data_IF_322672645042
#
_entry.id   IF_322672645042
#
_cell.length_a   1.000
_cell.length_b   1.000
_cell.length_c   1.000
_cell.angle_alpha   90.00
_cell.angle_beta   90.00
_cell.angle_gamma   90.00
#
_symmetry.space_group_name_H-M   'P 1'
#
loop_
_entity.id
_entity.type
_entity.pdbx_description
1 polymer ?
#
# COMPACT_ATOMS: atom_id res chain seq x y z
N UNK A 1 -25.32 -12.16 9.67
CA UNK A 1 -24.47 -13.76 9.10
C UNK A 1 -23.09 -13.56 9.64
N UNK A 2 -22.91 -14.54 10.45
CA UNK A 2 -21.71 -14.76 11.21
C UNK A 2 -20.67 -15.63 10.40
N UNK A 3 -20.01 -14.85 10.78
CA UNK A 3 -18.32 -15.01 10.32
C UNK A 3 -17.92 -16.06 9.83
N UNK A 4 -18.08 -17.64 10.40
CA UNK A 4 -17.88 -18.70 9.42
C UNK A 4 -18.32 -18.92 8.62
N UNK A 5 -19.51 -18.32 8.54
CA UNK A 5 -20.33 -18.69 6.92
C UNK A 5 -19.89 -17.86 5.91
N UNK A 6 -19.59 -16.89 6.02
CA UNK A 6 -19.18 -15.26 5.18
C UNK A 6 -17.77 -16.31 4.73
N UNK A 7 -16.93 -16.79 5.61
CA UNK A 7 -15.29 -17.46 5.27
C UNK A 7 -15.94 -18.62 4.33
N UNK A 8 -16.67 -19.53 4.97
CA UNK A 8 -17.05 -21.07 3.46
C UNK A 8 -17.41 -20.50 2.41
N UNK A 9 -18.53 -19.02 2.23
CA UNK A 9 -19.00 -18.63 0.93
C UNK A 9 -17.82 -18.41 0.28
N UNK A 10 -16.51 -17.53 0.86
CA UNK A 10 -15.89 -16.92 -0.05
C UNK A 10 -14.68 -18.14 -0.15
N UNK A 11 -14.66 -18.97 0.37
CA UNK A 11 -13.68 -20.25 -0.10
C UNK A 11 -14.56 -20.84 -1.36
N UNK A 12 -15.47 -21.57 -1.37
CA UNK A 12 -16.84 -21.52 -2.34
C UNK A 12 -16.62 -21.04 -3.76
N UNK A 13 -16.77 -20.25 -3.79
CA UNK A 13 -16.79 -19.13 -4.89
C UNK A 13 -15.51 -19.20 -5.73
N UNK A 14 -14.37 -19.15 -4.82
CA UNK A 14 -12.45 -18.91 -4.86
C UNK A 14 -12.44 -20.20 -5.78
N UNK A 15 -12.86 -21.86 -5.24
CA UNK A 15 -12.56 -22.81 -5.53
C UNK A 15 -14.18 -23.07 -6.85
N UNK A 16 -15.13 -22.83 -7.05
CA UNK A 16 -15.97 -22.33 -8.33
C UNK A 16 -14.89 -21.64 -9.51
N UNK A 17 -14.15 -20.75 -8.92
CA UNK A 17 -13.74 -20.21 -9.97
C UNK A 17 -12.87 -20.70 -10.72
N UNK A 18 -11.76 -20.97 -9.36
CA UNK A 18 -10.67 -22.26 -9.81
C UNK A 18 -11.18 -23.35 -10.71
N UNK A 19 -11.79 -23.54 -10.39
CA UNK A 19 -12.57 -25.15 -11.55
C UNK A 19 -13.06 -24.71 -12.86
N UNK A 20 -13.55 -23.61 -12.90
CA UNK A 20 -14.20 -23.02 -14.11
C UNK A 20 -12.48 -22.42 -14.98
N UNK A 21 -11.95 -22.10 -14.32
CA UNK A 21 -10.91 -21.68 -14.81
C UNK A 21 -10.04 -22.72 -15.44
N UNK A 22 -9.33 -23.80 -14.57
CA UNK A 22 -8.64 -25.07 -15.11
C UNK A 22 -9.36 -25.92 -16.45
N UNK A 23 -10.86 -25.68 -16.27
CA UNK A 23 -11.51 -26.40 -17.30
C UNK A 23 -11.53 -25.17 -19.00
N UNK A 24 -11.49 -24.54 -18.54
CA UNK A 24 -11.53 -23.22 -20.06
C UNK A 24 -10.59 -22.63 -20.01
N UNK A 25 -9.08 -22.80 -19.58
CA UNK A 25 -7.83 -22.23 -19.84
C UNK A 25 -7.09 -23.42 -19.68
N UNK A 26 -7.43 -25.09 -19.58
CA UNK A 26 -6.29 -26.18 -19.40
C UNK A 26 -4.61 -25.76 -19.60
N UNK A 27 -4.75 -25.31 -20.86
CA UNK A 27 -2.91 -24.72 -21.63
C UNK A 27 -2.26 -23.83 -20.30
N UNK A 28 -2.69 -23.15 -19.91
CA UNK A 28 -2.36 -21.87 -19.17
C UNK A 28 -1.58 -22.41 -18.13
N UNK A 29 -0.27 -22.42 -17.75
CA UNK A 29 0.47 -23.12 -16.45
C UNK A 29 0.45 -22.54 -15.36
N UNK A 30 0.47 -22.77 -14.27
CA UNK A 30 -0.18 -22.17 -13.08
C UNK A 30 1.14 -20.80 -12.65
N UNK A 31 2.38 -21.21 -12.83
CA UNK A 31 3.41 -20.24 -13.14
C UNK A 31 3.24 -19.22 -14.10
N UNK A 32 2.06 -18.93 -14.78
CA UNK A 32 1.85 -17.69 -15.42
C UNK A 32 0.82 -17.25 -14.74
N UNK A 33 0.51 -17.54 -13.32
CA UNK A 33 -1.00 -16.80 -13.04
C UNK A 33 -0.22 -16.01 -11.76
N UNK A 34 -0.74 -14.71 -11.80
CA UNK A 34 -0.46 -13.91 -10.21
C UNK A 34 -1.57 -14.65 -9.11
N UNK A 35 -1.31 -15.40 -8.31
CA UNK A 35 -1.84 -15.92 -7.05
C UNK A 35 -1.39 -15.17 -5.73
N UNK A 36 -2.32 -14.35 -4.82
CA UNK A 36 -1.92 -13.85 -3.60
C UNK A 36 -1.13 -14.61 -2.93
N UNK A 37 -1.29 -15.98 -3.07
CA UNK A 37 -0.89 -17.14 -2.40
C UNK A 37 0.80 -17.59 -2.68
N UNK A 38 0.94 -17.32 -3.88
CA UNK A 38 1.79 -17.49 -4.45
C UNK A 38 3.00 -16.56 -4.72
N UNK A 39 2.77 -15.19 -5.01
CA UNK A 39 3.57 -13.74 -5.59
C UNK A 39 3.13 -12.74 -4.36
N UNK A 40 4.24 -12.37 -4.59
CA UNK A 40 3.64 -10.83 -3.44
C UNK A 40 3.30 -9.85 -4.42
N UNK A 41 3.45 -8.68 -3.65
CA UNK A 41 2.40 -7.28 -4.12
C UNK A 41 0.97 -7.26 -4.33
N UNK A 42 0.30 -7.92 -3.53
CA UNK A 42 -1.00 -7.52 -3.52
C UNK A 42 -1.33 -6.70 -2.04
N UNK A 43 -1.94 -5.44 -2.69
CA UNK A 43 -2.83 -5.29 -1.26
C UNK A 43 -3.67 -5.13 -1.33
N UNK A 44 -5.09 -5.09 -0.34
CA UNK A 44 -5.86 -4.79 0.08
C UNK A 44 -7.34 -4.01 -0.29
N UNK A 45 -7.93 -3.82 -1.53
CA UNK A 45 -8.42 -2.54 -1.94
C UNK A 45 -10.52 -2.99 -1.67
N UNK A 46 -11.06 -2.23 -1.66
CA UNK A 46 -12.49 -2.27 -1.21
C UNK A 46 -13.33 -2.86 -3.27
N UNK A 47 -13.82 -3.47 -3.07
CA UNK A 47 -14.51 -4.36 -4.12
C UNK A 47 -15.46 -3.04 -4.81
N UNK A 48 -15.65 -2.45 -4.22
CA UNK A 48 -16.80 -0.99 -5.24
C UNK A 48 -15.77 0.04 -5.34
N UNK A 49 -14.30 0.33 -5.60
CA UNK A 49 -13.78 0.69 -5.05
C UNK A 49 -13.54 1.49 -7.26
N UNK A 50 -14.06 0.48 -8.23
CA UNK A 50 -14.00 0.88 -9.34
C UNK A 50 -15.04 1.67 -9.57
N UNK A 51 -16.07 1.62 -8.77
CA UNK A 51 -17.78 2.63 -8.86
C UNK A 51 -17.54 3.84 -8.30
N UNK A 52 -16.54 3.95 -7.02
CA UNK A 52 -16.12 4.97 -6.31
C UNK A 52 -15.14 5.70 -7.36
N UNK A 53 -14.19 5.17 -8.02
CA UNK A 53 -13.58 5.95 -9.07
C UNK A 53 -14.35 6.42 -9.88
N UNK A 54 -15.31 5.68 -10.41
CA UNK A 54 -16.42 6.68 -11.62
C UNK A 54 -17.00 7.53 -10.90
N UNK A 55 -17.57 7.68 -9.68
CA UNK A 55 -18.02 8.56 -9.17
C UNK A 55 -17.08 9.97 -8.82
N UNK A 56 -16.17 9.90 -8.55
CA UNK A 56 -15.25 11.01 -8.14
C UNK A 56 -14.56 11.21 -9.88
N UNK A 57 -14.37 10.77 -10.50
CA UNK A 57 -14.57 11.28 -12.06
C UNK A 57 -15.85 12.12 -12.29
N UNK A 58 -16.83 12.12 -11.91
CA UNK A 58 -17.52 12.57 -12.65
C UNK A 58 -18.27 13.87 -11.63
N UNK A 59 -18.07 13.67 -10.14
CA UNK A 59 -17.77 14.82 -9.46
C UNK A 59 -16.30 16.33 -9.62
N UNK A 60 -15.33 15.41 -10.29
CA UNK A 60 -14.12 16.58 -10.81
C UNK A 60 -14.26 17.20 -12.10
N UNK A 61 -15.50 17.24 -12.31
CA UNK A 61 -15.49 17.60 -13.72
C UNK A 61 -14.64 18.09 -14.85
N UNK A 62 -14.26 17.41 -15.80
CA UNK A 62 -13.24 17.15 -16.75
C UNK A 62 -12.03 17.25 -16.58
N UNK A 63 -11.65 16.78 -14.64
CA UNK A 63 -10.05 16.26 -14.43
C UNK A 63 -10.66 15.40 -13.09
N UNK A 64 -10.19 13.79 -13.92
CA UNK A 64 -10.17 12.45 -13.25
C UNK A 64 -9.12 12.29 -12.83
N UNK A 65 -10.22 12.15 -10.98
CA UNK A 65 -9.03 12.07 -10.11
C UNK A 65 -9.03 10.62 -9.51
N UNK A 66 -9.61 9.57 -9.82
CA UNK A 66 -9.85 8.23 -9.79
C UNK A 66 -9.19 7.21 -10.09
N UNK A 67 -8.40 7.61 -10.86
CA UNK A 67 -6.77 6.80 -11.07
C UNK A 67 -6.02 7.32 -10.18
N UNK A 68 -5.66 8.68 -9.73
CA UNK A 68 -5.08 9.24 -8.52
C UNK A 68 -5.23 8.51 -6.89
N UNK A 69 -6.63 8.61 -6.95
CA UNK A 69 -7.50 7.70 -5.86
C UNK A 69 -7.29 6.16 -5.59
N UNK A 70 -7.04 6.00 -6.45
CA UNK A 70 -6.90 4.20 -7.28
C UNK A 70 -5.12 4.22 -6.81
N UNK A 71 -4.29 4.75 -6.87
CA UNK A 71 -2.67 5.02 -6.42
C UNK A 71 -2.66 4.93 -5.04
N UNK A 72 -3.00 5.94 -4.27
CA UNK A 72 -3.40 6.31 -3.12
C UNK A 72 -3.44 4.25 -2.64
N UNK A 73 -5.07 4.03 -2.97
CA UNK A 73 -5.25 2.76 -1.95
C UNK A 73 -4.19 1.65 -2.65
N UNK A 74 -3.54 1.43 -3.79
CA UNK A 74 -2.85 0.33 -4.25
C UNK A 74 -1.02 0.79 -3.15
N UNK A 75 -1.00 1.96 -2.75
CA UNK A 75 0.21 2.10 -2.13
C UNK A 75 0.22 2.28 -0.21
N UNK A 76 -0.98 1.99 -0.03
CA UNK A 76 -1.75 1.89 1.28
C UNK A 76 -1.75 0.61 1.86
N UNK A 77 -1.20 0.25 2.93
CA UNK A 77 -0.97 -1.33 3.13
C UNK A 77 -2.30 -1.64 4.40
N UNK A 78 -2.30 -2.48 5.36
CA UNK A 78 -3.81 -2.54 5.87
C UNK A 78 -4.33 -1.09 6.76
N UNK A 79 -3.56 -0.57 6.72
CA UNK A 79 -3.49 1.28 7.46
C UNK A 79 -4.30 2.11 6.58
N UNK A 80 -4.93 2.83 6.29
CA UNK A 80 -5.66 4.21 5.82
C UNK A 80 -4.91 5.03 5.44
N UNK A 81 -3.66 5.01 6.71
CA UNK A 81 -2.90 6.08 6.60
C UNK A 81 -1.54 6.10 5.39
N UNK A 82 -1.31 6.98 4.56
CA UNK A 82 -0.18 7.38 3.79
C UNK A 82 1.14 8.48 4.31
N UNK A 83 2.07 7.88 3.91
CA UNK A 83 3.54 8.87 3.77
C UNK A 83 4.00 8.84 2.72
N UNK A 84 4.01 10.44 2.32
CA UNK A 84 4.48 10.12 0.58
C UNK A 84 5.97 11.17 0.98
N UNK A 85 6.71 10.64 0.36
CA UNK A 85 8.02 11.29 0.63
C UNK A 85 8.33 11.74 -0.77
N UNK A 86 8.23 11.03 -1.85
CA UNK A 86 8.34 11.35 -3.60
C UNK A 86 6.99 11.48 -4.36
N UNK A 87 6.07 12.77 -4.29
CA UNK A 87 4.99 13.09 -5.09
C UNK A 87 5.55 12.63 -6.52
N UNK A 88 6.46 12.67 -7.01
CA UNK A 88 6.78 12.31 -8.67
C UNK A 88 6.68 10.85 -8.65
N UNK A 89 6.19 10.02 -7.99
CA UNK A 89 6.54 8.53 -8.46
C UNK A 89 4.94 8.26 -8.15
N UNK A 90 4.03 8.80 -7.17
CA UNK A 90 2.94 8.90 -7.51
C UNK A 90 2.25 9.61 -8.68
N UNK A 91 3.05 10.54 -8.66
CA UNK A 91 2.20 11.21 -10.36
C UNK A 91 2.80 10.32 -11.69
N UNK A 92 4.06 9.78 -11.62
CA UNK A 92 3.92 8.80 -12.71
C UNK A 92 3.00 7.49 -13.16
N UNK A 93 2.63 7.06 -11.76
CA UNK A 93 2.24 5.71 -11.35
C UNK A 93 0.43 5.53 -11.74
N UNK A 94 0.04 6.78 -11.32
CA UNK A 94 -1.28 7.46 -11.89
C UNK A 94 -1.26 8.36 -13.50
N UNK A 95 -0.39 7.93 -14.19
CA UNK A 95 -0.24 8.13 -15.59
C UNK A 95 0.23 9.46 -16.06
N UNK A 96 0.21 10.36 -14.58
CA UNK A 96 1.01 11.78 -14.93
C UNK A 96 2.55 11.86 -15.68
N UNK A 97 2.62 12.47 -16.99
CA UNK A 97 4.23 12.89 -17.63
C UNK A 97 4.80 14.22 -17.85
N UNK A 98 5.67 14.30 -18.14
CA UNK A 98 6.27 15.54 -18.64
C UNK A 98 6.64 16.72 -17.44
N UNK A 99 7.05 17.77 -17.21
CA UNK A 99 7.62 18.49 -16.50
C UNK A 99 6.54 19.11 -15.62
N UNK A 100 5.04 18.62 -16.19
CA UNK A 100 3.97 19.18 -15.17
C UNK A 100 3.42 17.94 -14.29
N UNK A 101 3.67 17.17 -14.63
CA UNK A 101 3.10 16.04 -13.95
C UNK A 101 2.71 16.22 -12.55
N UNK A 102 4.04 16.32 -11.86
CA UNK A 102 3.80 16.63 -10.13
C UNK A 102 2.33 17.89 -9.92
N UNK A 103 2.87 19.08 -10.56
CA UNK A 103 1.74 20.19 -10.77
C UNK A 103 0.70 19.52 -10.43
N UNK A 104 0.16 18.97 -11.95
CA UNK A 104 -0.89 18.05 -12.24
C UNK A 104 -1.62 17.45 -11.06
N UNK A 105 -0.60 16.38 -11.03
CA UNK A 105 -1.05 15.36 -9.48
C UNK A 105 -1.57 16.23 -8.46
N UNK A 106 -1.09 17.20 -7.50
CA UNK A 106 -1.01 18.15 -6.62
C UNK A 106 -2.57 18.29 -6.99
N UNK A 107 -3.00 18.98 -7.64
CA UNK A 107 -4.22 19.53 -8.05
C UNK A 107 -5.36 18.41 -8.28
N UNK A 108 -5.20 16.92 -8.34
CA UNK A 108 -6.04 16.01 -8.15
C UNK A 108 -5.89 15.80 -6.74
N UNK A 109 -4.42 15.53 -5.88
CA UNK A 109 -4.90 15.44 -4.46
C UNK A 109 -5.69 16.44 -4.16
N UNK A 110 -5.41 17.64 -3.94
CA UNK A 110 -6.38 18.85 -4.06
C UNK A 110 -7.86 18.08 -4.05
N UNK A 111 -8.38 17.81 -5.30
CA UNK A 111 -9.57 18.22 -5.61
C UNK A 111 -10.00 16.52 -4.97
N UNK A 112 -9.13 15.52 -4.35
CA UNK A 112 -9.23 14.58 -3.47
C UNK A 112 -9.64 15.02 -2.46
N UNK A 113 -9.17 16.19 -1.82
CA UNK A 113 -8.99 16.35 -0.10
C UNK A 113 -10.46 17.31 -0.13
N UNK A 114 -10.90 18.03 -0.91
CA UNK A 114 -11.97 19.10 -1.27
C UNK A 114 -13.20 18.36 -1.46
N UNK A 115 -13.46 17.12 -2.05
CA UNK A 115 -14.52 16.43 -2.01
C UNK A 115 -14.77 15.16 -0.90
N UNK A 116 -13.63 15.57 -0.16
CA UNK A 116 -14.22 14.50 1.44
C UNK A 116 -13.34 13.26 1.49
N UNK A 117 -13.08 12.77 0.10
CA UNK A 117 -12.20 11.46 0.16
C UNK A 117 -10.80 11.39 1.24
N UNK A 118 -9.95 12.19 1.36
CA UNK A 118 -8.82 12.36 1.85
C UNK A 118 -8.64 13.49 2.91
N UNK A 119 -7.85 12.99 3.70
CA UNK A 119 -7.12 14.21 4.49
C UNK A 119 -6.08 14.25 4.17
N UNK A 120 -5.40 15.64 4.62
CA UNK A 120 -4.02 15.61 4.05
C UNK A 120 -3.32 16.24 5.58
N UNK A 121 -2.27 16.18 5.51
CA UNK A 121 -1.29 16.76 7.10
C UNK A 121 0.07 16.72 6.18
N UNK A 122 0.71 18.35 6.69
CA UNK A 122 1.54 18.46 5.70
C UNK A 122 2.82 18.12 6.99
N UNK A 123 3.98 17.53 5.77
CA UNK A 123 5.38 17.10 6.72
C UNK A 123 6.28 17.96 6.15
N UNK A 124 7.71 16.73 6.01
CA UNK A 124 8.75 16.96 5.63
C UNK A 124 8.78 17.18 3.74
N UNK A 125 7.89 16.67 3.15
CA UNK A 125 7.94 16.24 1.72
C UNK A 125 6.39 17.31 1.02
N UNK A 126 6.14 18.21 2.08
CA UNK A 126 4.97 19.26 1.89
C UNK A 126 3.48 19.03 2.11
N UNK A 127 2.73 19.67 1.66
CA UNK A 127 1.25 19.56 1.83
C UNK A 127 0.84 18.41 2.01
N UNK A 128 0.66 17.34 0.85
CA UNK A 128 0.51 15.71 1.33
C UNK A 128 1.34 14.96 1.66
N UNK A 129 2.21 15.37 2.25
CA UNK A 129 2.91 14.41 3.05
C UNK A 129 2.63 12.89 3.97
N UNK A 130 1.56 13.49 4.79
CA UNK A 130 0.52 12.25 5.32
C UNK A 130 -0.77 12.91 4.83
N UNK A 131 -1.22 11.52 4.66
CA UNK A 131 -2.19 11.50 3.92
C UNK A 131 -3.08 10.02 4.45
N UNK A 132 -4.66 10.68 4.72
CA UNK A 132 -5.42 9.66 5.58
C UNK A 132 -6.21 9.07 4.41
N UNK A 133 -6.58 8.09 4.05
CA UNK A 133 -7.75 7.73 3.06
C UNK A 133 -9.14 7.71 3.99
N UNK A 134 -10.34 8.13 3.77
CA UNK A 134 -11.33 8.16 4.55
C UNK A 134 -12.26 6.73 4.14
N UNK A 135 -13.06 6.49 4.75
CA UNK A 135 -14.22 5.68 3.95
C UNK A 135 -15.00 5.92 2.42
N UNK A 136 -14.78 5.61 1.34
CA UNK A 136 -15.75 5.88 0.15
C UNK A 136 -16.99 6.08 0.34
N UNK A 137 -17.64 5.09 1.19
CA UNK A 137 -18.69 4.93 1.20
C UNK A 137 -20.06 5.88 2.21
N UNK A 138 -18.86 6.39 3.22
CA UNK A 138 -19.40 7.24 4.42
C UNK A 138 -19.27 8.80 3.11
N UNK A 139 -18.20 9.36 2.76
CA UNK A 139 -18.09 10.34 1.66
C UNK A 139 -18.74 10.70 1.05
N UNK A 140 -19.35 9.10 -0.13
CA UNK A 140 -20.83 9.35 -0.80
C UNK A 140 -21.90 9.62 -0.66
N UNK A 141 -22.55 9.14 0.48
CA UNK A 141 -23.33 8.98 1.42
C UNK A 141 -23.64 10.44 1.48
N UNK A 142 -22.52 11.17 2.21
CA UNK A 142 -22.91 12.85 2.93
C UNK A 142 -23.17 13.40 1.46
N UNK A 143 -22.98 12.97 0.35
CA UNK A 143 -22.92 13.85 -1.12
C UNK A 143 -24.03 13.34 -1.91
N UNK A 144 -24.47 12.62 -1.55
CA UNK A 144 -25.35 11.76 -2.81
C UNK A 144 -26.44 12.51 -3.50
N UNK A 145 -27.15 14.02 -3.35
CA UNK A 145 -27.51 14.88 -4.13
C UNK A 145 -27.22 15.32 -5.34
N UNK A 146 -25.40 15.42 -5.09
CA UNK A 146 -24.22 15.99 -5.94
C UNK A 146 -24.10 14.82 -7.17
N UNK A 147 -24.62 13.60 -6.73
CA UNK A 147 -24.34 12.69 -8.15
C UNK A 147 -25.27 11.83 -8.37
N UNK A 148 -24.93 11.32 -9.55
CA UNK A 148 -26.03 11.06 -10.64
C UNK A 148 -26.26 9.82 -9.89
N UNK A 149 -27.77 9.31 -9.84
CA UNK A 149 -28.82 8.48 -9.37
C UNK A 149 -28.30 7.35 -10.13
N UNK A 150 -28.13 6.93 -11.56
CA UNK A 150 -27.28 5.89 -12.00
C UNK A 150 -25.97 5.77 -11.59
N UNK A 151 -24.91 6.10 -11.00
CA UNK A 151 -23.83 5.56 -10.12
C UNK A 151 -24.43 5.14 -8.97
N UNK A 152 -25.51 5.82 -8.15
CA UNK A 152 -25.34 5.77 -6.86
C UNK A 152 -26.11 4.65 -7.01
N UNK A 153 -27.09 4.15 -7.62
CA UNK A 153 -27.64 2.24 -7.75
C UNK A 153 -26.83 1.73 -8.15
N UNK A 154 -25.85 1.78 -9.08
CA UNK A 154 -25.04 0.72 -9.22
C UNK A 154 -23.58 0.39 -7.90
N UNK A 155 -23.67 1.79 -7.05
CA UNK A 155 -22.91 1.41 -6.25
C UNK A 155 -23.70 0.47 -5.02
N UNK A 156 -25.10 0.95 -4.71
CA UNK A 156 -26.07 -0.09 -3.71
C UNK A 156 -26.03 -1.09 -4.24
N UNK A 157 -26.27 -1.46 -5.70
CA UNK A 157 -26.55 -2.89 -5.99
C UNK A 157 -24.89 -3.62 -5.72
N UNK A 158 -24.17 -3.10 -6.06
CA UNK A 158 -22.86 -3.05 -5.91
C UNK A 158 -22.72 -3.82 -4.56
N UNK A 159 -23.28 -2.82 -3.07
CA UNK A 159 -23.08 -3.05 -1.95
C UNK A 159 -23.47 -4.10 -1.38
N UNK A 160 -25.01 -4.01 -2.13
CA UNK A 160 -25.85 -5.60 -1.81
C UNK A 160 -25.34 -6.87 -2.12
N UNK A 161 -24.54 -7.16 -3.38
CA UNK A 161 -23.99 -8.37 -3.75
C UNK A 161 -22.45 -8.90 -3.06
N UNK A 162 -22.29 -7.65 -2.42
CA UNK A 162 -20.70 -8.21 -1.42
C UNK A 162 -20.98 -8.26 -0.13
N UNK A 163 -22.58 -7.52 0.39
CA UNK A 163 -23.03 -7.37 1.79
C UNK A 163 -21.88 -6.54 2.60
N UNK A 164 -21.85 -5.19 1.87
CA UNK A 164 -21.49 -4.36 2.37
C UNK A 164 -21.97 -3.54 3.19
N UNK A 165 -22.56 -3.77 4.98
CA UNK A 165 -22.96 -2.93 5.65
C UNK A 165 -22.88 -1.48 5.86
N UNK A 166 -21.89 -1.15 5.25
CA UNK A 166 -21.50 0.46 5.14
C UNK A 166 -22.09 1.56 4.23
N UNK A 167 -22.75 0.57 3.02
CA UNK A 167 -23.44 0.94 2.21
C UNK A 167 -24.80 0.84 2.28
N UNK A 168 -25.17 -0.04 2.78
CA UNK A 168 -26.70 -0.55 3.05
C UNK A 168 -26.93 0.10 4.40
N UNK A 169 -26.56 0.28 5.55
CA UNK A 169 -26.85 1.16 6.60
C UNK A 169 -25.64 2.08 6.67
N UNK A 170 -25.45 3.18 6.24
CA UNK A 170 -24.63 4.00 6.31
C UNK A 170 -24.57 4.88 7.58
N UNK A 171 -25.88 5.17 8.20
CA UNK A 171 -26.06 5.67 9.76
C UNK A 171 -26.05 5.11 10.82
N UNK A 172 -25.99 3.82 10.75
CA UNK A 172 -25.21 2.52 11.53
C UNK A 172 -23.34 2.47 11.71
N UNK A 173 -23.48 3.19 10.31
CA UNK A 173 -21.80 3.14 10.04
C UNK A 173 -20.58 3.89 10.94
N UNK A 174 -21.80 5.44 11.28
CA UNK A 174 -21.28 6.51 11.36
C UNK A 174 -21.20 6.65 13.19
N UNK A 175 -22.10 5.47 14.04
CA UNK A 175 -22.34 5.33 15.51
C UNK A 175 -20.73 5.23 15.77
N UNK A 176 -19.99 5.98 16.32
CA UNK A 176 -18.68 5.37 16.96
C UNK A 176 -18.76 4.34 17.65
N UNK A 177 -18.02 2.96 16.89
CA UNK A 177 -18.50 1.69 18.00
C UNK A 177 -17.22 2.51 19.15
N UNK A 178 -17.63 1.31 20.34
CA UNK A 178 -16.48 2.18 21.34
C UNK A 178 -15.48 1.92 20.91
N UNK A 179 -13.93 3.24 20.91
CA UNK A 179 -12.78 2.72 20.63
C UNK A 179 -12.23 2.65 22.08
N UNK A 180 -11.62 1.04 21.60
CA UNK A 180 -10.85 0.47 22.36
C UNK A 180 -9.61 2.12 22.81
N UNK A 181 -9.31 2.79 23.79
CA UNK A 181 -8.29 3.29 23.69
C UNK A 181 -6.99 2.94 23.21
N UNK A 182 -6.09 3.49 22.63
CA UNK A 182 -4.94 3.51 22.06
C UNK A 182 -4.11 3.31 23.57
N UNK A 183 -3.73 2.09 23.72
CA UNK A 183 -2.93 1.41 25.21
C UNK A 183 -1.42 2.65 25.43
N UNK A 184 -2.19 3.32 26.26
CA UNK A 184 -0.92 4.67 26.65
C UNK A 184 -0.09 4.09 26.76
N UNK A 185 1.04 5.07 25.33
CA UNK A 185 2.42 4.38 25.48
C UNK A 185 2.89 5.20 26.41
N UNK A 186 2.21 5.58 27.61
CA UNK A 186 2.96 6.07 28.93
C UNK A 186 2.97 4.99 29.72
N UNK A 187 4.41 4.01 29.62
CA UNK A 187 4.37 3.00 30.62
C UNK A 187 5.61 2.03 30.08
N UNK A 188 6.76 2.30 29.66
CA UNK A 188 7.93 1.61 29.55
C UNK A 188 8.99 2.71 29.88
N UNK A 189 9.57 2.09 31.18
CA UNK A 189 10.61 2.15 31.95
C UNK A 189 11.13 3.12 32.90
N UNK A 190 10.83 3.12 34.33
CA UNK A 190 11.29 3.37 35.16
C UNK A 190 11.42 2.01 36.13
N UNK A 191 12.14 1.45 35.59
CA UNK A 191 13.37 0.46 36.39
C UNK A 191 14.91 1.06 36.10
N UNK A 192 14.85 1.19 37.29
CA UNK A 192 16.26 1.62 37.22
C UNK A 192 17.14 0.46 37.79
N UNK A 193 17.90 -0.09 36.84
CA UNK A 193 19.13 -1.07 36.70
C UNK A 193 20.11 -1.03 35.75
N UNK A 194 21.12 -0.15 36.25
CA UNK A 194 22.42 0.38 35.17
C UNK A 194 22.93 -1.27 34.53
N UNK A 195 23.24 -0.88 33.35
CA UNK A 195 23.82 -2.04 32.93
C UNK A 195 25.16 -2.25 33.52
N UNK A 196 25.72 -3.24 33.89
CA UNK A 196 27.67 -3.15 34.00
C UNK A 196 27.77 -3.29 33.03
N UNK A 197 29.00 -2.32 32.25
CA UNK A 197 29.69 -2.04 31.40
C UNK A 197 30.71 -3.51 31.60
N UNK A 198 31.10 -4.22 30.31
CA UNK A 198 31.83 -5.38 30.16
C UNK A 198 32.93 -4.68 30.22
N UNK A 199 33.96 -4.94 31.50
CA UNK A 199 35.01 -5.04 31.75
C UNK A 199 36.24 -5.53 30.54
N UNK A 200 37.09 -5.04 29.43
CA UNK A 200 37.34 -5.34 28.47
C UNK A 200 39.06 -5.25 29.48
N UNK A 201 39.72 -6.96 29.28
CA UNK A 201 40.80 -7.29 29.67
C UNK A 201 41.89 -6.84 29.17
N UNK A 202 42.61 -6.00 29.72
CA UNK A 202 43.61 -5.25 28.88
C UNK A 202 45.07 -6.13 28.25
N UNK A 203 45.59 -5.49 27.11
CA UNK A 203 46.54 -6.87 26.44
C UNK A 203 47.18 -6.79 26.86
N UNK A 204 47.91 -8.25 26.99
CA UNK A 204 49.78 -9.03 27.64
C UNK A 204 50.93 -7.73 26.11
N UNK A 205 51.10 -7.35 27.51
CA UNK A 205 52.66 -6.50 26.82
C UNK A 205 54.39 -6.88 27.30
N UNK A 206 54.01 -8.00 26.15
CA UNK A 206 56.04 -8.09 26.53
C UNK A 206 56.52 -8.47 25.09
N UNK A 207 57.19 -7.44 23.92
CA UNK A 207 58.64 -7.66 23.61
C UNK A 207 59.29 -9.17 23.92
N UNK A 208 60.36 -10.05 23.19
CA UNK A 208 61.12 -9.61 22.02
C UNK A 208 61.65 -10.34 21.72
N UNK A 209 62.23 -10.58 20.45
CA UNK A 209 63.58 -11.19 19.41
C UNK A 209 63.56 -12.30 18.60
N UNK A 210 64.22 -12.20 17.73
CA UNK A 210 65.18 -12.92 16.16
C UNK A 210 64.60 -14.25 16.30
N UNK A 211 64.67 -14.76 15.01
CA UNK A 211 65.59 -14.48 13.60
C UNK A 211 65.09 -14.82 12.39
N UNK A 212 65.47 -14.17 11.68
CA UNK A 212 65.78 -14.60 10.27
C UNK A 212 65.47 -15.52 9.33
N UNK A 213 65.02 -15.14 8.00
CA UNK A 213 65.58 -15.99 6.66
C UNK A 213 63.89 -16.58 6.07
N UNK A 214 64.45 -16.63 4.79
CA UNK A 214 63.24 -17.07 3.25
C UNK A 214 62.07 -16.25 2.70
N UNK A 215 62.26 -14.99 2.46
CA UNK A 215 62.65 -15.12 0.41
C UNK A 215 61.76 -15.80 -0.11
N UNK A 216 61.11 -15.20 -1.05
CA UNK A 216 60.36 -15.37 -2.45
C UNK A 216 58.64 -16.04 -2.77
N UNK A 217 58.37 -15.83 -3.23
CA UNK A 217 57.26 -16.73 -4.13
C UNK A 217 55.58 -15.66 -4.81
N UNK A 218 55.65 -14.74 -5.47
CA UNK A 218 54.45 -14.86 -6.46
C UNK A 218 53.86 -13.85 -6.11
N UNK A 219 54.02 -12.75 -6.70
CA UNK A 219 53.29 -11.52 -6.91
C UNK A 219 52.99 -11.56 -8.90
N UNK A 220 51.91 -10.99 -9.62
CA UNK A 220 51.91 -10.89 -10.97
C UNK A 220 51.56 -12.18 -12.06
N UNK A 221 50.40 -11.87 -12.67
CA UNK A 221 49.99 -12.31 -13.71
C UNK A 221 48.75 -12.36 -14.24
N UNK A 222 47.93 -11.11 -14.62
CA UNK A 222 47.33 -10.71 -15.54
C UNK A 222 47.10 -11.13 -16.95
N UNK A 223 45.73 -10.89 -17.40
CA UNK A 223 45.32 -9.87 -18.65
C UNK A 223 45.27 -11.81 -19.42
N UNK A 224 43.61 -11.73 -19.91
CA UNK A 224 43.73 -11.60 -20.46
C UNK A 224 42.45 -10.96 -21.38
N UNK A 225 42.30 -10.08 -22.59
CA UNK A 225 41.32 -9.30 -23.38
C UNK A 225 41.67 -9.68 -25.20
N UNK A 226 40.95 -9.72 -25.66
CA UNK A 226 40.47 -9.50 -27.29
C UNK A 226 40.54 -11.17 -27.69
N UNK A 227 40.02 -11.34 -28.72
CA UNK A 227 39.44 -11.00 -30.06
C UNK A 227 38.05 -11.65 -30.68
N UNK A 228 36.63 -11.56 -31.07
CA UNK A 228 36.46 -11.20 -32.83
C UNK A 228 35.86 -12.56 -33.45
N UNK A 229 34.99 -12.62 -33.68
CA UNK A 229 34.16 -13.06 -34.64
C UNK A 229 34.56 -14.66 -35.32
N UNK A 230 32.98 -15.08 -35.50
CA UNK A 230 32.63 -16.00 -36.19
C UNK A 230 31.23 -16.43 -36.16
#
# INVERSE_FOLDING_TARGET
>A
MNATQAATKKNNMTERAKGLRENFFPEVAQEWLWLRKRNDGFTTIPRTLAIVMAIIDSLSKNKPCGLTYFVLWCRAWDDPMLTIENPAIFAAEAGFSGERAVVTWRQRMKALSDLGFIKCKEGSAGEFHYVLILNPHLVIWKQKSSIAESLLMRLYERGHEIGAKDIVNPEAALIPKPSIPPASIAGVMLSGVAPVLPVVPPPPTSVSSATEAQIKGLAAGELFGGDSDI
#
